data_IF_920075464516
#
_entry.id   IF_920075464516
#
_cell.length_a   1.000
_cell.length_b   1.000
_cell.length_c   1.000
_cell.angle_alpha   90.00
_cell.angle_beta   90.00
_cell.angle_gamma   90.00
#
_symmetry.space_group_name_H-M   'P 1'
#
loop_
_entity.id
_entity.type
_entity.pdbx_description
1 polymer ?
#
# COMPACT_ATOMS: atom_id res chain seq x y z
N UNK A 1 -28.91 -4.59 -14.38
CA UNK A 1 -27.72 -4.42 -13.85
C UNK A 1 -26.68 -5.53 -14.67
N UNK A 2 -27.26 -6.91 -14.05
CA UNK A 2 -26.85 -8.18 -15.12
C UNK A 2 -27.00 -7.98 -16.47
N UNK A 3 -27.65 -7.57 -16.96
CA UNK A 3 -27.50 -7.26 -18.63
C UNK A 3 -26.66 -6.04 -18.78
N UNK A 4 -26.01 -5.18 -17.90
CA UNK A 4 -25.84 -4.45 -18.53
C UNK A 4 -26.00 -2.56 -19.09
N UNK A 5 -27.67 -3.19 -18.61
CA UNK A 5 -28.22 -2.20 -19.44
C UNK A 5 -28.54 -0.41 -17.95
N UNK A 6 -27.12 0.52 -18.12
CA UNK A 6 -27.13 1.31 -17.17
C UNK A 6 -27.94 2.15 -17.13
N UNK A 7 -28.40 2.93 -18.31
CA UNK A 7 -29.06 3.69 -18.86
C UNK A 7 -30.83 3.52 -18.26
N UNK A 8 -30.96 2.65 -18.59
CA UNK A 8 -32.54 1.53 -17.93
C UNK A 8 -32.97 1.56 -16.80
N UNK A 9 -31.61 1.29 -15.61
CA UNK A 9 -31.50 1.87 -14.03
C UNK A 9 -32.23 2.90 -13.53
N UNK A 10 -31.19 4.02 -14.40
CA UNK A 10 -31.82 5.27 -13.57
C UNK A 10 -33.06 5.79 -14.25
N UNK A 11 -33.37 5.33 -15.48
CA UNK A 11 -35.13 5.65 -16.51
C UNK A 11 -35.74 4.63 -15.16
N UNK A 12 -35.87 3.45 -14.87
CA UNK A 12 -36.80 2.76 -13.86
C UNK A 12 -36.41 3.26 -12.65
N UNK A 13 -35.62 4.00 -12.05
CA UNK A 13 -35.58 4.69 -11.05
C UNK A 13 -36.38 6.52 -11.36
N UNK A 14 -36.29 6.42 -12.02
CA UNK A 14 -37.47 7.73 -13.24
C UNK A 14 -36.09 8.96 -11.74
N UNK A 15 -34.70 8.67 -11.87
CA UNK A 15 -34.10 9.59 -11.39
C UNK A 15 -33.96 9.91 -10.19
N UNK A 16 -34.63 9.45 -9.38
CA UNK A 16 -34.81 8.96 -7.37
C UNK A 16 -33.38 8.60 -7.26
N UNK A 17 -33.20 9.13 -6.07
CA UNK A 17 -31.62 8.75 -5.37
C UNK A 17 -32.15 8.01 -3.78
N UNK A 18 -33.52 9.00 -3.39
CA UNK A 18 -33.79 8.08 -2.47
C UNK A 18 -35.51 7.26 -2.66
N UNK A 19 -35.80 6.63 -1.95
CA UNK A 19 -36.94 6.07 -2.05
C UNK A 19 -38.02 6.86 -1.56
N UNK A 20 -38.09 7.91 -1.13
CA UNK A 20 -38.94 8.94 -0.52
C UNK A 20 -39.56 9.73 -1.93
N UNK A 21 -38.42 10.06 -2.61
CA UNK A 21 -38.49 11.07 -4.05
C UNK A 21 -39.30 9.66 -4.78
N UNK A 22 -39.35 8.27 -5.08
CA UNK A 22 -40.65 7.72 -5.38
C UNK A 22 -41.63 7.98 -5.06
N UNK A 23 -41.21 7.71 -3.66
CA UNK A 23 -43.32 7.76 -3.08
C UNK A 23 -43.35 8.79 -2.03
N UNK A 24 -43.81 10.16 -2.48
CA UNK A 24 -43.74 11.36 -1.75
C UNK A 24 -44.68 11.25 -0.95
N UNK A 25 -45.86 10.30 -0.90
CA UNK A 25 -47.05 10.43 0.07
C UNK A 25 -46.90 9.40 0.95
N UNK A 26 -45.84 8.43 0.98
CA UNK A 26 -45.31 8.04 2.29
C UNK A 26 -44.73 8.34 3.04
N UNK A 27 -45.21 8.24 4.25
CA UNK A 27 -44.58 8.79 5.50
C UNK A 27 -44.04 7.63 6.19
N UNK A 28 -44.16 6.55 6.23
CA UNK A 28 -43.31 5.12 6.85
C UNK A 28 -42.80 4.19 5.97
N UNK A 29 -41.89 4.12 5.48
CA UNK A 29 -40.89 2.71 4.83
C UNK A 29 -40.53 1.69 6.01
N UNK A 30 -40.62 0.66 5.66
CA UNK A 30 -40.29 -0.53 6.18
C UNK A 30 -38.55 -0.62 5.87
N UNK A 31 -37.85 -1.05 6.72
CA UNK A 31 -36.25 -0.73 6.90
C UNK A 31 -36.18 -1.62 5.21
N UNK A 32 -36.14 -2.95 5.37
CA UNK A 32 -35.85 -3.66 4.00
C UNK A 32 -35.74 -3.28 2.87
N UNK A 33 -36.98 -2.45 2.70
CA UNK A 33 -37.33 -0.97 1.69
C UNK A 33 -36.27 -0.19 1.34
N UNK A 34 -36.10 0.18 2.37
CA UNK A 34 -35.22 1.54 2.48
C UNK A 34 -33.44 0.85 2.18
N UNK A 35 -33.14 -0.19 2.93
CA UNK A 35 -31.82 -1.07 2.63
C UNK A 35 -32.20 -1.47 0.93
N UNK A 36 -33.25 -2.32 0.50
CA UNK A 36 -33.05 -2.79 -0.81
C UNK A 36 -32.88 -1.51 -1.53
N UNK A 37 -33.25 -0.63 -1.85
CA UNK A 37 -33.05 0.37 -2.47
C UNK A 37 -31.82 1.48 -2.49
N UNK A 38 -31.07 1.18 -1.40
CA UNK A 38 -30.01 1.98 -1.56
C UNK A 38 -28.73 0.64 -1.93
N UNK A 39 -29.15 -0.71 -1.78
CA UNK A 39 -28.42 -1.52 -1.87
C UNK A 39 -28.13 -0.97 -3.96
N UNK A 40 -29.54 -0.97 -4.29
CA UNK A 40 -29.58 -0.73 -5.87
C UNK A 40 -28.84 0.37 -6.34
N UNK A 41 -28.92 1.28 -5.45
CA UNK A 41 -28.23 2.63 -6.18
C UNK A 41 -26.96 2.09 -5.59
N UNK A 42 -26.23 1.67 -4.94
CA UNK A 42 -24.81 1.61 -4.58
C UNK A 42 -24.28 0.46 -5.53
N UNK A 43 -24.82 -0.42 -6.22
CA UNK A 43 -24.35 -1.06 -7.52
C UNK A 43 -24.23 -0.24 -8.67
N UNK A 44 -25.55 0.40 -8.78
CA UNK A 44 -25.54 1.57 -10.02
C UNK A 44 -24.30 2.34 -10.03
N UNK A 45 -23.95 2.92 -9.08
CA UNK A 45 -22.52 3.96 -8.94
C UNK A 45 -21.35 3.19 -8.64
N UNK A 46 -21.44 1.84 -8.23
CA UNK A 46 -19.87 0.84 -8.70
C UNK A 46 -19.99 0.76 -10.05
N UNK A 47 -21.41 0.54 -11.18
CA UNK A 47 -20.75 0.34 -12.40
C UNK A 47 -20.24 1.57 -12.98
N UNK A 48 -20.89 2.71 -12.44
CA UNK A 48 -20.85 4.07 -13.02
C UNK A 48 -19.05 4.60 -12.39
N UNK A 49 -18.48 3.79 -11.85
CA UNK A 49 -17.11 4.30 -11.30
C UNK A 49 -17.12 5.46 -10.22
N UNK A 50 -18.12 5.87 -9.42
CA UNK A 50 -18.89 6.78 -8.88
C UNK A 50 -18.48 6.62 -7.22
N UNK A 51 -17.16 5.60 -6.90
CA UNK A 51 -17.55 5.68 -5.63
C UNK A 51 -17.43 6.08 -4.36
N UNK A 52 -17.49 7.61 -4.67
CA UNK A 52 -17.47 8.11 -3.75
C UNK A 52 -19.21 8.55 -3.57
N UNK A 53 -20.03 8.71 -4.16
CA UNK A 53 -21.34 8.48 -4.21
C UNK A 53 -22.11 6.96 -3.98
N UNK A 54 -21.26 6.09 -4.07
CA UNK A 54 -21.69 4.47 -3.47
C UNK A 54 -21.26 4.50 -1.97
N UNK A 55 -19.94 4.69 -1.78
CA UNK A 55 -19.64 4.92 -0.44
C UNK A 55 -20.54 6.04 0.86
N UNK A 56 -21.09 6.54 -0.10
CA UNK A 56 -21.70 7.93 0.48
C UNK A 56 -23.46 6.84 1.25
N UNK A 57 -23.87 6.20 -0.04
CA UNK A 57 -25.08 5.37 0.64
C UNK A 57 -24.71 4.25 1.31
N UNK A 58 -23.25 3.67 1.33
CA UNK A 58 -23.01 2.35 2.40
C UNK A 58 -23.25 3.51 3.17
N UNK A 59 -22.54 4.19 3.70
CA UNK A 59 -22.89 4.94 5.32
C UNK A 59 -23.99 5.46 5.51
N UNK A 60 -25.24 5.57 4.69
CA UNK A 60 -26.43 5.91 5.06
C UNK A 60 -26.79 4.36 5.60
N UNK A 61 -26.76 3.19 5.32
CA UNK A 61 -27.23 1.40 5.69
C UNK A 61 -26.31 1.29 6.80
N UNK A 62 -25.21 2.29 6.79
CA UNK A 62 -24.50 1.15 8.02
C UNK A 62 -24.79 2.05 9.43
N UNK A 63 -25.48 3.29 9.14
CA UNK A 63 -26.05 4.15 10.23
C UNK A 63 -27.49 3.70 10.84
N UNK A 64 -28.12 3.47 9.43
CA UNK A 64 -30.11 2.50 9.95
C UNK A 64 -29.85 1.24 10.39
N UNK A 65 -28.79 0.04 10.15
CA UNK A 65 -28.97 -1.19 9.77
C UNK A 65 -27.60 -1.35 9.91
N UNK A 66 -26.42 -1.17 10.92
CA UNK A 66 -25.08 -2.05 9.92
C UNK A 66 -25.20 -3.42 10.29
N UNK A 67 -26.13 -4.34 11.32
CA UNK A 67 -26.11 -6.06 11.42
C UNK A 67 -26.75 -6.68 9.84
N UNK A 68 -27.87 -5.74 9.34
CA UNK A 68 -28.40 -6.25 8.43
C UNK A 68 -27.36 -6.88 7.34
N UNK A 69 -27.99 -7.82 6.94
CA UNK A 69 -27.42 -8.78 6.10
C UNK A 69 -27.22 -8.08 4.51
N UNK A 70 -28.06 -7.50 4.23
CA UNK A 70 -27.89 -6.33 2.70
C UNK A 70 -26.84 -5.50 3.16
N UNK A 71 -26.85 -4.92 4.19
CA UNK A 71 -25.98 -3.91 4.48
C UNK A 71 -24.40 -4.85 4.49
N UNK A 72 -24.37 -5.68 5.59
CA UNK A 72 -23.03 -6.69 5.12
C UNK A 72 -22.78 -6.70 3.71
N UNK A 73 -23.60 -7.02 2.92
CA UNK A 73 -23.43 -8.17 1.66
C UNK A 73 -23.03 -7.02 0.82
N UNK A 74 -23.43 -5.81 0.55
CA UNK A 74 -23.25 -4.78 -0.77
C UNK A 74 -22.03 -4.08 0.44
N UNK A 75 -22.03 -3.89 1.46
CA UNK A 75 -20.23 -4.04 1.93
C UNK A 75 -19.05 -4.59 1.82
N UNK A 76 -19.25 -5.91 1.62
CA UNK A 76 -18.22 -6.65 1.03
C UNK A 76 -18.75 -6.44 -0.76
N UNK A 77 -19.30 -6.23 -1.20
CA UNK A 77 -19.09 -6.30 -2.61
C UNK A 77 -18.29 -4.70 -3.04
N UNK A 78 -19.07 -3.91 -2.20
CA UNK A 78 -17.73 -2.46 -2.16
C UNK A 78 -16.52 -2.28 -2.06
N UNK A 79 -15.98 -3.71 -1.64
CA UNK A 79 -14.50 -3.85 -1.22
C UNK A 79 -14.11 -4.56 -2.27
N UNK A 80 -14.91 -5.76 -2.69
CA UNK A 80 -14.35 -6.53 -3.59
C UNK A 80 -14.05 -5.97 -4.82
N UNK A 81 -14.97 -4.93 -5.33
CA UNK A 81 -15.20 -4.10 -6.73
C UNK A 81 -13.75 -3.04 -6.96
N UNK A 82 -13.64 -2.15 -5.03
CA UNK A 82 -12.52 -1.41 -5.31
C UNK A 82 -11.27 -2.47 -5.59
N UNK A 83 -11.14 -3.48 -4.70
CA UNK A 83 -9.70 -4.23 -5.18
C UNK A 83 -9.56 -4.93 -6.46
N UNK A 84 -10.97 -5.03 -7.09
CA UNK A 84 -10.88 -5.21 -8.98
C UNK A 84 -10.25 -4.61 -9.61
N UNK A 85 -11.28 -3.18 -9.11
CA UNK A 85 -10.88 -2.37 -10.22
C UNK A 85 -9.31 -1.56 -9.98
N UNK A 86 -8.81 -1.43 -9.05
CA UNK A 86 -7.32 -1.75 -8.35
C UNK A 86 -6.30 -2.67 -8.81
N UNK A 87 -6.84 -3.67 -8.97
CA UNK A 87 -6.19 -5.36 -9.98
C UNK A 87 -5.92 -4.51 -11.23
N UNK A 88 -7.24 -4.26 -12.06
CA UNK A 88 -7.15 -4.41 -13.19
C UNK A 88 -6.84 -3.12 -13.75
N UNK A 89 -6.46 -1.94 -13.02
CA UNK A 89 -5.31 -0.58 -13.25
C UNK A 89 -4.17 -0.87 -13.66
N UNK A 90 -3.66 -2.00 -12.51
CA UNK A 90 -2.39 -2.27 -12.72
C UNK A 90 -1.71 -3.24 -13.55
N UNK A 91 -3.10 -4.21 -14.11
CA UNK A 91 -2.64 -4.91 -14.97
C UNK A 91 -2.52 -4.09 -16.23
N UNK A 92 -3.43 -3.08 -16.59
CA UNK A 92 -3.35 -1.99 -17.51
C UNK A 92 -2.00 -1.32 -17.63
N UNK A 93 -1.70 -0.56 -16.42
CA UNK A 93 -0.24 0.31 -16.44
C UNK A 93 1.12 -1.20 -16.65
N UNK A 94 0.85 -2.44 -16.56
CA UNK A 94 1.70 -3.98 -16.38
C UNK A 94 1.94 -4.19 -18.15
N UNK A 95 0.91 -4.16 -19.18
CA UNK A 95 0.91 -3.82 -20.54
C UNK A 95 2.03 -3.15 -21.16
N UNK A 96 1.87 -1.90 -20.64
CA UNK A 96 2.99 -0.74 -20.98
C UNK A 96 4.46 -1.29 -20.49
N UNK A 97 4.70 -1.90 -19.54
CA UNK A 97 5.75 -2.08 -19.10
C UNK A 97 7.01 -2.30 -20.00
N UNK A 98 8.15 -1.95 -20.07
CA UNK A 98 9.61 -2.38 -20.60
C UNK A 98 10.10 -3.51 -19.22
N UNK A 99 9.56 -4.68 -19.39
CA UNK A 99 10.70 -5.69 -18.97
C UNK A 99 12.32 -5.18 -18.64
N UNK A 100 13.10 -5.30 -17.97
CA UNK A 100 14.01 -5.24 -18.05
C UNK A 100 14.99 -6.56 -17.15
N UNK A 101 15.10 -7.46 -18.24
CA UNK A 101 16.01 -8.57 -17.49
C UNK A 101 17.33 -8.19 -16.89
N UNK A 102 17.18 -7.59 -15.62
CA UNK A 102 18.54 -7.45 -14.96
C UNK A 102 18.61 -9.02 -14.48
N UNK A 103 19.71 -9.83 -14.58
CA UNK A 103 20.15 -10.93 -14.19
C UNK A 103 20.78 -10.70 -12.78
N UNK A 104 20.36 -9.92 -11.60
CA UNK A 104 21.04 -9.75 -10.66
C UNK A 104 20.80 -11.09 -9.51
N UNK A 105 21.78 -11.12 -9.38
CA UNK A 105 21.75 -12.69 -7.84
C UNK A 105 22.17 -12.20 -6.65
N UNK A 106 21.02 -12.51 -5.75
CA UNK A 106 21.24 -12.34 -4.18
C UNK A 106 22.80 -11.91 -4.10
N UNK A 107 23.30 -10.84 -3.43
CA UNK A 107 24.93 -10.57 -3.05
C UNK A 107 25.19 -10.88 -2.01
N UNK A 108 24.34 -11.20 -1.17
CA UNK A 108 24.60 -11.17 -0.30
C UNK A 108 24.08 -12.96 1.33
N UNK A 109 25.09 -13.55 1.74
CA UNK A 109 24.74 -14.88 2.41
C UNK A 109 23.38 -14.81 3.23
N UNK A 110 22.42 -15.78 2.75
CA UNK A 110 20.99 -15.95 3.17
C UNK A 110 21.32 -16.36 5.36
N UNK A 111 20.10 -16.00 5.98
CA UNK A 111 20.52 -15.97 7.36
C UNK A 111 18.74 -15.99 7.72
N UNK A 112 18.61 -16.61 8.64
CA UNK A 112 17.41 -16.63 9.83
C UNK A 112 17.78 -15.43 11.37
N UNK A 113 18.90 -15.14 10.95
CA UNK A 113 19.35 -14.71 12.90
C UNK A 113 19.46 -12.73 12.35
N UNK A 114 18.62 -12.41 13.22
CA UNK A 114 18.20 -10.73 13.41
C UNK A 114 19.42 -10.03 13.54
N UNK A 115 19.74 -8.99 13.23
CA UNK A 115 20.87 -8.40 13.50
C UNK A 115 21.21 -7.53 14.96
N UNK A 116 22.16 -7.09 15.22
CA UNK A 116 22.21 -6.84 16.78
C UNK A 116 22.25 -5.16 16.53
N UNK A 117 21.88 -4.29 16.87
CA UNK A 117 22.12 -2.65 16.92
C UNK A 117 22.41 -2.35 18.14
N UNK A 118 23.39 -1.38 17.71
CA UNK A 118 24.13 -0.26 19.19
C UNK A 118 22.98 0.43 19.81
N UNK A 119 22.15 1.13 18.96
CA UNK A 119 20.56 1.89 19.55
C UNK A 119 19.62 0.76 19.36
N UNK A 120 19.23 0.85 20.53
CA UNK A 120 17.65 -0.36 20.70
C UNK A 120 16.40 0.68 19.95
N UNK A 121 16.71 1.88 19.92
CA UNK A 121 15.59 2.08 19.02
C UNK A 121 15.27 1.63 17.71
N UNK A 122 16.50 1.43 16.85
CA UNK A 122 15.98 0.95 15.61
C UNK A 122 15.32 -0.66 15.38
N UNK A 123 15.27 -1.46 16.67
CA UNK A 123 14.17 -2.28 16.76
C UNK A 123 12.70 -1.41 16.23
N UNK A 124 12.56 -0.54 16.43
CA UNK A 124 11.33 -0.12 16.29
C UNK A 124 11.10 0.13 14.47
N UNK A 125 12.09 -0.18 14.24
CA UNK A 125 11.55 -0.25 12.41
C UNK A 125 10.91 -1.49 12.15
N UNK A 126 11.02 -2.76 12.88
CA UNK A 126 10.73 -4.13 12.32
C UNK A 126 9.27 -4.23 13.48
N UNK A 127 9.12 -2.99 13.90
CA UNK A 127 7.48 -3.51 14.51
C UNK A 127 6.70 -2.44 14.27
N UNK A 128 6.90 -1.70 13.10
CA UNK A 128 5.84 -0.46 12.53
C UNK A 128 6.21 -0.96 11.36
N UNK A 129 4.45 -0.64 10.41
CA UNK A 129 4.71 -1.02 9.22
C UNK A 129 5.18 0.69 8.80
N UNK A 130 4.62 1.29 7.60
CA UNK A 130 4.27 2.59 6.76
C UNK A 130 4.59 3.52 7.93
N UNK A 131 3.44 3.56 8.68
CA UNK A 131 2.99 4.70 9.43
C UNK A 131 3.88 4.47 10.70
N UNK A 132 5.25 5.22 11.31
CA UNK A 132 5.87 5.13 12.26
C UNK A 132 5.24 6.17 13.79
N UNK A 133 5.23 6.15 14.93
CA UNK A 133 4.62 7.26 15.44
C UNK A 133 6.10 8.69 15.32
N UNK A 134 5.42 9.94 15.28
CA UNK A 134 6.36 11.16 14.75
C UNK A 134 7.15 11.18 16.32
N UNK A 135 6.92 10.60 17.58
CA UNK A 135 7.52 11.00 18.97
C UNK A 135 8.87 9.74 18.65
N UNK A 136 8.50 8.77 18.14
CA UNK A 136 9.55 7.77 17.75
C UNK A 136 10.68 7.96 16.54
N UNK A 137 9.93 8.66 15.87
CA UNK A 137 10.83 8.99 14.30
C UNK A 137 11.74 10.41 15.30
N UNK A 138 11.30 11.26 15.95
CA UNK A 138 12.07 12.14 17.04
C UNK A 138 13.15 11.55 17.72
N UNK A 139 13.05 10.37 18.67
CA UNK A 139 13.51 9.82 19.33
C UNK A 139 15.05 9.27 18.19
N UNK A 140 14.47 8.29 17.27
CA UNK A 140 15.36 7.71 16.33
C UNK A 140 16.44 9.07 15.61
N UNK A 141 16.38 9.87 15.03
CA UNK A 141 16.60 11.15 14.37
C UNK A 141 17.57 11.59 15.42
N UNK A 142 17.43 11.81 16.67
CA UNK A 142 18.07 12.53 18.00
C UNK A 142 19.21 11.64 18.06
N UNK A 143 19.30 10.49 17.59
CA UNK A 143 20.68 9.27 17.87
C UNK A 143 21.70 10.05 17.81
N UNK A 144 22.94 9.30 18.13
CA UNK A 144 24.53 9.71 17.41
C UNK A 144 24.71 9.52 16.08
N UNK A 145 24.51 10.53 15.30
CA UNK A 145 24.58 10.47 14.03
C UNK A 145 25.29 9.74 13.02
N UNK A 146 26.46 8.53 13.67
CA UNK A 146 27.52 7.86 12.86
C UNK A 146 27.11 7.06 13.59
N UNK A 147 26.46 6.33 14.75
CA UNK A 147 26.21 4.87 15.25
C UNK A 147 24.87 4.84 14.75
N UNK A 148 23.75 6.26 14.67
CA UNK A 148 22.73 5.96 13.87
C UNK A 148 22.55 5.13 11.94
N UNK A 149 23.63 6.11 11.52
CA UNK A 149 23.62 5.18 10.11
C UNK A 149 23.90 4.17 10.24
N UNK A 150 25.12 3.69 11.07
CA UNK A 150 25.79 2.05 11.10
C UNK A 150 24.43 1.35 11.08
N UNK A 151 23.77 1.58 12.23
CA UNK A 151 22.55 0.88 11.73
C UNK A 151 21.40 0.65 11.02
N UNK A 152 21.20 1.81 10.68
CA UNK A 152 20.49 1.98 9.69
C UNK A 152 21.08 0.73 8.42
N UNK A 153 22.39 1.32 7.98
CA UNK A 153 23.02 0.46 7.19
C UNK A 153 22.83 -1.02 7.57
N UNK A 154 23.39 -1.59 8.73
CA UNK A 154 22.32 -3.08 8.63
C UNK A 154 21.41 -3.01 8.98
N UNK A 155 20.21 -2.29 8.93
CA UNK A 155 18.96 -2.66 8.61
C UNK A 155 18.63 -2.63 7.54
N UNK A 156 19.41 -2.41 6.20
CA UNK A 156 19.61 -2.86 4.79
C UNK A 156 19.91 -4.11 4.20
N UNK A 157 21.76 -4.31 4.98
CA UNK A 157 22.36 -5.55 4.65
C UNK A 157 21.50 -6.58 5.26
N UNK A 158 20.30 -6.23 6.37
CA UNK A 158 19.71 -7.75 7.09
C UNK A 158 18.35 -7.49 5.60
N UNK A 159 18.17 -6.81 5.66
CA UNK A 159 16.91 -6.73 3.98
C UNK A 159 17.61 -7.70 3.11
N UNK A 160 18.34 -7.86 2.61
CA UNK A 160 19.52 -8.46 1.66
C UNK A 160 19.49 -9.95 2.45
N UNK A 161 19.60 -9.79 3.50
CA UNK A 161 20.60 -11.11 4.53
C UNK A 161 19.35 -11.90 4.73
N UNK A 162 18.36 -11.82 4.82
CA UNK A 162 17.00 -11.84 5.50
C UNK A 162 16.11 -12.33 4.52
N UNK A 163 15.84 -11.80 3.14
CA UNK A 163 15.29 -12.07 2.39
C UNK A 163 14.31 -13.19 1.93
N UNK A 164 15.17 -14.24 1.92
CA UNK A 164 14.47 -16.10 1.74
C UNK A 164 14.14 -16.46 3.35
N UNK A 165 14.31 -15.40 4.48
CA UNK A 165 13.35 -16.14 5.40
C UNK A 165 12.05 -15.25 5.67
N UNK A 166 12.02 -14.00 5.15
CA UNK A 166 10.76 -13.43 4.97
C UNK A 166 9.64 -13.43 4.08
N UNK A 167 10.39 -13.83 2.42
CA UNK A 167 10.06 -14.65 1.61
C UNK A 167 8.91 -16.05 1.64
N UNK A 168 9.83 -16.27 2.80
CA UNK A 168 9.24 -17.97 2.85
C UNK A 168 7.90 -17.68 4.13
N UNK A 169 7.99 -16.71 4.83
CA UNK A 169 6.87 -16.31 6.10
C UNK A 169 5.67 -15.76 5.16
N UNK A 170 6.16 -14.87 4.00
CA UNK A 170 5.25 -14.66 3.28
C UNK A 170 4.37 -15.64 2.53
N UNK A 171 5.24 -16.41 1.85
CA UNK A 171 4.60 -17.79 1.30
C UNK A 171 3.97 -18.51 2.31
N UNK A 172 3.75 -18.60 3.47
CA UNK A 172 3.23 -19.50 4.20
C UNK A 172 1.34 -18.45 4.59
N UNK A 173 1.23 -16.97 4.14
CA UNK A 173 0.58 -16.19 4.45
C UNK A 173 0.56 -15.95 5.55
N UNK A 174 1.73 -15.76 6.55
CA UNK A 174 2.18 -14.81 7.54
C UNK A 174 2.82 -13.89 7.48
N UNK A 175 2.19 -13.23 6.44
CA UNK A 175 2.88 -11.78 5.97
C UNK A 175 2.18 -10.42 6.93
N UNK A 176 3.10 -9.86 7.60
CA UNK A 176 2.40 -8.87 8.18
C UNK A 176 2.98 -7.42 7.23
N UNK A 177 2.16 -6.62 7.04
CA UNK A 177 2.42 -5.01 6.86
C UNK A 177 3.66 -4.45 7.89
N UNK A 178 3.12 -4.44 9.24
CA UNK A 178 3.60 -4.04 10.83
C UNK A 178 5.68 -4.23 10.98
N UNK A 179 6.28 -5.52 10.15
CA UNK A 179 7.13 -6.14 9.95
C UNK A 179 7.68 -6.38 9.30
N UNK A 180 7.28 -5.92 7.83
CA UNK A 180 8.19 -6.15 6.96
C UNK A 180 8.47 -4.51 6.29
N UNK A 181 8.14 -3.77 6.69
CA UNK A 181 8.55 -1.92 6.25
C UNK A 181 10.18 -1.53 6.75
N UNK A 182 10.38 -2.38 7.59
CA UNK A 182 11.99 -2.14 8.13
C UNK A 182 12.78 -1.68 6.92
N UNK A 183 13.07 -2.37 5.76
CA UNK A 183 14.35 -1.86 4.63
C UNK A 183 13.83 -0.38 4.31
N UNK A 184 12.45 0.39 4.18
CA UNK A 184 12.40 1.58 3.46
C UNK A 184 12.31 2.23 4.45
N UNK A 185 11.85 1.64 5.76
CA UNK A 185 12.31 3.14 7.09
C UNK A 185 13.97 3.47 6.36
N UNK A 186 14.51 2.70 6.55
CA UNK A 186 16.08 2.65 6.80
C UNK A 186 16.58 3.27 5.53
N UNK A 187 15.96 3.37 4.23
CA UNK A 187 16.11 3.86 3.01
C UNK A 187 15.71 5.45 3.31
N UNK A 188 14.62 5.91 3.84
CA UNK A 188 14.22 7.02 4.21
C UNK A 188 14.75 7.83 5.39
N UNK A 189 15.00 7.39 6.74
CA UNK A 189 15.99 7.80 7.25
C UNK A 189 17.35 8.01 6.73
N UNK A 190 18.28 7.13 6.12
CA UNK A 190 19.63 7.51 5.75
C UNK A 190 19.46 8.83 4.51
N UNK A 191 18.13 9.01 4.16
CA UNK A 191 18.04 9.92 2.65
C UNK A 191 17.71 11.60 4.00
N UNK A 192 16.83 11.09 5.19
CA UNK A 192 16.73 12.13 5.99
C UNK A 192 18.00 13.13 6.73
N UNK A 193 18.65 11.61 7.40
CA UNK A 193 20.19 12.46 7.68
C UNK A 193 21.07 12.43 6.58
N UNK A 194 20.78 12.55 5.73
CA UNK A 194 21.43 12.43 4.02
C UNK A 194 22.91 11.86 4.08
N UNK A 195 23.03 10.84 4.25
CA UNK A 195 23.87 9.96 4.70
C UNK A 195 24.60 9.39 3.07
N UNK A 196 25.81 10.34 2.39
CA UNK A 196 26.22 10.54 1.30
C UNK A 196 26.79 8.49 1.32
N UNK A 197 27.78 8.78 2.35
CA UNK A 197 28.50 7.62 1.98
C UNK A 197 27.69 6.14 2.24
N UNK A 198 26.28 6.26 2.59
CA UNK A 198 26.07 5.07 2.53
C UNK A 198 25.20 4.77 1.07
N UNK A 199 25.70 5.58 0.11
CA UNK A 199 25.07 5.34 -1.35
C UNK A 199 25.79 3.95 -2.07
N UNK A 200 26.87 3.51 -2.02
CA UNK A 200 27.14 2.28 -2.21
C UNK A 200 26.51 1.28 -1.84
N UNK A 201 25.87 1.10 -0.20
CA UNK A 201 25.03 -0.37 0.12
C UNK A 201 23.63 0.03 -0.68
N UNK A 202 23.22 1.61 -0.77
CA UNK A 202 21.43 1.52 -1.28
C UNK A 202 21.71 1.14 -2.66
N UNK A 203 22.88 1.57 -3.43
CA UNK A 203 22.80 0.78 -4.98
C UNK A 203 23.22 -0.41 -4.88
N UNK A 204 24.09 -0.95 -3.83
CA UNK A 204 23.81 -2.83 -3.58
C UNK A 204 22.51 -3.26 -3.25
N UNK A 205 21.96 -2.54 -2.52
CA UNK A 205 20.19 -3.21 -2.26
C UNK A 205 19.52 -2.97 -3.59
N UNK A 206 19.93 -1.71 -4.61
CA UNK A 206 18.89 -1.96 -5.27
C UNK A 206 19.28 -2.64 -6.48
N UNK A 207 20.66 -3.49 -6.66
CA UNK A 207 21.22 -3.95 -7.63
C UNK A 207 20.78 -5.65 -6.97
N UNK A 208 19.89 -5.77 -6.35
CA UNK A 208 19.19 -7.37 -5.92
C UNK A 208 18.30 -7.68 -7.12
N UNK A 209 17.70 -9.01 -7.23
CA UNK A 209 16.77 -9.47 -8.71
C UNK A 209 15.66 -8.26 -8.33
N UNK A 210 14.28 -8.65 -9.53
CA UNK A 210 13.55 -7.94 -9.56
C UNK A 210 12.33 -8.34 -8.18
N UNK A 211 12.53 -9.49 -8.27
CA UNK A 211 11.43 -10.07 -6.67
C UNK A 211 11.97 -10.04 -5.97
N UNK A 212 13.10 -9.62 -5.41
CA UNK A 212 13.56 -8.66 -3.79
C UNK A 212 12.92 -7.24 -3.82
N UNK A 213 12.91 -6.38 -5.17
CA UNK A 213 12.73 -5.40 -4.93
C UNK A 213 11.59 -5.22 -4.87
N UNK A 214 10.40 -6.17 -5.40
CA UNK A 214 8.80 -5.96 -5.85
C UNK A 214 8.28 -6.31 -4.35
N UNK A 215 9.36 -7.35 -3.66
CA UNK A 215 8.94 -7.93 -2.14
C UNK A 215 9.39 -6.74 -1.17
N UNK A 216 10.24 -5.70 -1.42
CA UNK A 216 10.63 -5.11 -0.21
C UNK A 216 10.05 -3.33 -0.71
N UNK A 217 9.80 -3.15 -1.69
CA UNK A 217 9.64 -1.80 -2.52
C UNK A 217 8.48 -1.15 -3.11
N UNK A 218 8.14 -2.57 -3.64
CA UNK A 218 6.93 -2.76 -4.67
C UNK A 218 6.23 -1.13 -5.02
N UNK A 219 5.77 -0.52 -5.05
CA UNK A 219 5.43 1.23 -5.73
C UNK A 219 6.26 2.28 -5.19
N UNK A 220 7.14 2.00 -3.81
CA UNK A 220 7.98 2.41 -3.84
C UNK A 220 9.33 2.24 -4.72
N UNK A 221 9.63 2.06 -5.58
CA UNK A 221 10.79 1.95 -6.52
C UNK A 221 10.64 2.92 -7.71
N UNK A 222 9.50 3.33 -7.56
CA UNK A 222 9.11 4.51 -8.42
C UNK A 222 8.88 5.53 -8.03
N UNK A 223 8.02 5.45 -6.32
CA UNK A 223 7.75 6.71 -5.82
C UNK A 223 8.36 7.43 -5.29
N UNK A 224 9.65 6.32 -4.22
CA UNK A 224 10.14 6.96 -3.43
C UNK A 224 12.13 6.53 -3.54
N UNK A 225 11.93 6.06 -4.35
CA UNK A 225 13.57 5.80 -4.46
C UNK A 225 14.39 7.38 -5.34
N UNK A 226 13.58 7.66 -6.27
CA UNK A 226 14.24 9.13 -6.99
C UNK A 226 14.78 9.93 -5.79
N UNK A 227 13.47 10.28 -5.12
CA UNK A 227 13.58 11.29 -3.65
C UNK A 227 14.90 10.88 -2.67
N UNK A 228 14.62 9.76 -2.69
CA UNK A 228 15.91 8.81 -1.95
C UNK A 228 17.84 9.76 -2.21
N UNK A 229 17.43 8.63 -3.82
CA UNK A 229 18.86 9.37 -4.54
C UNK A 229 18.96 10.40 -4.90
N UNK A 230 18.07 11.95 -4.67
CA UNK A 230 18.30 12.87 -4.69
C UNK A 230 19.14 13.92 -3.49
N UNK A 231 18.79 12.75 -2.56
CA UNK A 231 19.48 13.03 -1.10
C UNK A 231 20.74 13.23 -1.02
N UNK A 232 20.56 11.72 -1.30
CA UNK A 232 21.97 10.73 -0.89
C UNK A 232 23.08 11.21 -2.11
N UNK A 233 22.70 11.17 -3.31
CA UNK A 233 23.08 11.15 -4.52
C UNK A 233 23.70 12.67 -5.16
N UNK A 234 23.00 13.62 -4.54
CA UNK A 234 23.36 14.94 -5.46
C UNK A 234 24.87 15.25 -6.08
N UNK A 235 25.49 14.86 -5.03
CA UNK A 235 26.93 15.28 -5.09
C UNK A 235 27.76 14.06 -5.51
N UNK A 236 27.34 12.80 -5.84
CA UNK A 236 27.95 11.76 -6.57
C UNK A 236 27.36 11.18 -7.50
N UNK A 237 26.98 11.90 -8.92
CA UNK A 237 26.40 12.27 -10.10
C UNK A 237 26.98 11.00 -10.50
N UNK A 238 28.42 11.20 -10.72
CA UNK A 238 29.56 9.57 -11.64
C UNK A 238 29.23 8.24 -11.12
N UNK A 239 28.92 8.49 -9.68
CA UNK A 239 28.61 6.88 -9.30
C UNK A 239 27.04 6.65 -9.83
N UNK A 240 26.34 7.27 -9.56
CA UNK A 240 25.09 7.21 -9.91
C UNK A 240 24.55 6.68 -11.80
N UNK A 241 25.31 7.48 -12.17
CA UNK A 241 25.65 7.31 -14.07
C UNK A 241 26.18 5.93 -13.64
N UNK A 242 27.11 5.77 -13.18
CA UNK A 242 27.48 4.33 -13.41
C UNK A 242 27.01 3.05 -12.98
N UNK A 243 25.93 3.06 -12.43
CA UNK A 243 24.87 2.69 -12.25
C UNK A 243 24.05 1.66 -12.80
N UNK A 244 23.71 2.96 -13.67
CA UNK A 244 23.02 2.23 -15.13
C UNK A 244 23.05 1.64 -15.96
#
# INVERSE_FOLDING_TARGET
LENGELDKVLTALEGALDVQDLYPEKKIFHISEVLAFHKLVIHYFLEVDNFEAAKSRLQIMNKLAPEHPDTQDIGKTYINYLTQKSLDQIEEMRKGAIEVIANRKITRKQTKKAPSFENKEIKYLYQHGLRIDPLLLDKILKLPRKSLICDLENVLIDGIARYNYFSKIEDKGDYSEETFSFPIHALFLLAEVRSEQSLDLILEFCSQSEEFLEFWLDSHITESLPGIFYFIGANQLDRLKGFV
#
